data_IF_692172622660
#
_entry.id   IF_692172622660
#
_cell.length_a   1.000
_cell.length_b   1.000
_cell.length_c   1.000
_cell.angle_alpha   90.00
_cell.angle_beta   90.00
_cell.angle_gamma   90.00
#
_symmetry.space_group_name_H-M   'P 1'
#
loop_
_entity.id
_entity.type
_entity.pdbx_description
1 polymer ?
#
# COMPACT_ATOMS: atom_id res chain seq x y z
N UNK A 1 -23.49 -4.55 16.07
CA UNK A 1 -23.47 -4.17 14.92
C UNK A 1 -22.85 -5.28 14.42
N UNK A 2 -23.50 -6.55 14.13
CA UNK A 2 -22.99 -8.08 13.59
C UNK A 2 -22.24 -7.75 12.23
N UNK A 3 -20.80 -8.32 11.70
CA UNK A 3 -20.12 -8.68 10.86
C UNK A 3 -20.70 -10.14 10.53
N UNK A 4 -21.41 -10.01 8.93
CA UNK A 4 -21.64 -10.95 8.56
C UNK A 4 -20.45 -12.19 8.34
N UNK A 5 -20.51 -13.22 9.20
CA UNK A 5 -19.24 -14.64 8.96
C UNK A 5 -19.60 -15.86 9.61
N UNK A 6 -19.29 -16.83 9.75
CA UNK A 6 -19.71 -17.59 10.78
C UNK A 6 -19.06 -17.52 12.14
N UNK A 7 -19.63 -18.46 13.34
CA UNK A 7 -19.86 -18.08 14.42
C UNK A 7 -18.55 -18.44 15.11
N UNK A 8 -17.58 -17.07 15.70
CA UNK A 8 -16.47 -17.48 16.29
C UNK A 8 -16.45 -18.48 17.12
N UNK A 9 -17.60 -19.13 17.82
CA UNK A 9 -17.42 -20.42 18.67
C UNK A 9 -17.38 -21.47 17.84
N UNK A 10 -17.26 -21.60 16.35
CA UNK A 10 -17.24 -23.04 15.55
C UNK A 10 -15.55 -22.87 14.89
N UNK A 11 -14.64 -22.33 15.92
CA UNK A 11 -13.31 -21.94 15.25
C UNK A 11 -12.55 -22.79 16.28
N UNK A 12 -11.62 -24.01 16.84
CA UNK A 12 -11.12 -24.27 17.42
C UNK A 12 -9.56 -23.17 17.73
N UNK A 13 -9.48 -22.55 16.80
CA UNK A 13 -8.09 -21.53 16.75
C UNK A 13 -8.35 -20.52 15.55
N UNK A 14 -8.07 -19.12 15.70
CA UNK A 14 -7.88 -18.16 14.34
C UNK A 14 -6.66 -17.77 14.37
N UNK A 15 -6.35 -17.19 13.18
CA UNK A 15 -4.95 -16.52 13.00
C UNK A 15 -5.00 -15.31 12.81
N UNK A 16 -4.77 -14.02 13.42
CA UNK A 16 -4.67 -12.42 12.57
C UNK A 16 -3.15 -12.49 12.13
N UNK A 17 -3.11 -12.75 11.00
CA UNK A 17 -2.24 -11.88 9.99
C UNK A 17 -1.98 -10.46 10.32
N UNK A 18 -1.09 -10.33 10.50
CA UNK A 18 -0.40 -8.59 10.51
C UNK A 18 0.10 -8.25 9.51
N UNK A 19 0.90 -9.20 8.58
CA UNK A 19 1.52 -8.46 7.44
C UNK A 19 3.03 -9.67 7.10
N UNK A 20 2.64 -9.65 6.56
CA UNK A 20 4.45 -10.62 6.23
C UNK A 20 5.67 -9.81 6.91
N UNK A 21 6.08 -10.12 7.90
CA UNK A 21 6.98 -9.01 8.54
C UNK A 21 8.47 -9.40 8.09
N UNK A 22 9.51 -8.28 8.21
CA UNK A 22 10.67 -7.85 7.82
C UNK A 22 11.50 -8.04 8.04
N UNK A 23 11.22 -9.27 9.57
CA UNK A 23 11.71 -9.80 10.03
C UNK A 23 11.59 -11.21 10.33
N UNK A 24 12.33 -12.09 9.80
CA UNK A 24 12.13 -13.63 9.48
C UNK A 24 11.98 -13.73 7.69
N UNK A 25 11.98 -14.83 7.43
CA UNK A 25 11.19 -15.61 5.84
C UNK A 25 9.85 -15.06 5.52
N UNK A 26 9.70 -14.14 4.61
CA UNK A 26 8.12 -14.34 3.96
C UNK A 26 7.88 -15.44 3.35
N UNK A 27 8.55 -16.07 2.87
CA UNK A 27 8.37 -17.14 1.97
C UNK A 27 7.65 -18.29 2.91
N UNK A 28 8.68 -18.47 4.52
CA UNK A 28 8.42 -19.63 5.48
C UNK A 28 6.87 -19.09 6.09
N UNK A 29 6.63 -17.96 6.26
CA UNK A 29 5.77 -17.16 6.70
C UNK A 29 4.14 -17.86 6.03
N UNK A 30 4.70 -17.22 4.34
CA UNK A 30 3.26 -17.17 3.45
C UNK A 30 3.23 -18.78 3.79
N UNK A 31 4.00 -20.07 3.14
CA UNK A 31 3.74 -21.15 3.52
C UNK A 31 3.00 -21.66 5.01
N UNK A 32 3.26 -21.23 6.02
CA UNK A 32 3.11 -21.61 7.10
C UNK A 32 1.24 -20.65 7.54
N UNK A 33 1.23 -19.36 6.89
CA UNK A 33 -0.19 -19.15 6.60
C UNK A 33 -0.76 -20.14 5.89
N UNK A 34 -0.53 -20.43 4.94
CA UNK A 34 -1.58 -21.48 3.85
C UNK A 34 -1.18 -22.79 4.70
N UNK A 35 -0.52 -23.34 5.28
CA UNK A 35 -0.65 -24.79 6.18
C UNK A 35 -2.10 -24.44 6.83
N UNK A 36 -1.99 -23.44 7.78
CA UNK A 36 -2.94 -23.00 8.84
C UNK A 36 -4.29 -23.26 8.15
N UNK A 37 -4.71 -22.15 7.39
CA UNK A 37 -5.95 -22.26 6.46
C UNK A 37 -6.02 -23.42 5.45
N UNK A 38 -5.40 -24.32 5.33
CA UNK A 38 -5.61 -25.55 4.77
C UNK A 38 -6.02 -26.30 6.33
N UNK A 39 -5.11 -26.59 7.09
CA UNK A 39 -6.32 -27.05 8.21
C UNK A 39 -7.32 -27.19 8.62
N UNK A 40 -8.10 -26.08 8.65
CA UNK A 40 -9.30 -25.75 8.71
C UNK A 40 -9.18 -24.31 9.84
N UNK A 41 -7.97 -23.63 9.78
CA UNK A 41 -8.21 -22.45 11.09
C UNK A 41 -8.53 -21.11 10.19
N UNK A 42 -9.59 -20.85 11.01
CA UNK A 42 -9.83 -18.93 10.70
C UNK A 42 -8.96 -18.36 10.18
N UNK A 43 -8.21 -17.91 8.65
CA UNK A 43 -6.97 -17.18 8.78
C UNK A 43 -7.46 -15.58 8.22
N UNK A 44 -7.17 -14.80 9.14
CA UNK A 44 -7.64 -13.34 8.51
C UNK A 44 -6.74 -12.42 8.25
N UNK A 45 -6.36 -11.60 7.57
CA UNK A 45 -7.36 -11.73 6.28
C UNK A 45 -6.37 -12.64 5.32
N UNK A 46 -7.42 -13.59 4.71
CA UNK A 46 -7.05 -14.21 3.60
C UNK A 46 -5.33 -14.02 2.70
N UNK A 47 -4.90 -15.03 2.74
CA UNK A 47 -3.40 -14.79 2.42
C UNK A 47 -3.31 -14.42 0.94
N UNK A 48 -4.32 -14.55 -0.08
CA UNK A 48 -4.39 -13.65 -1.62
C UNK A 48 -4.31 -12.51 -0.88
N UNK A 49 -5.58 -11.71 -0.71
CA UNK A 49 -5.46 -10.54 0.32
C UNK A 49 -5.03 -9.87 0.70
N UNK A 50 -4.29 -10.56 1.22
CA UNK A 50 -2.45 -9.91 2.28
C UNK A 50 -1.24 -9.84 1.23
N UNK A 51 -1.60 -10.66 0.05
CA UNK A 51 -0.42 -10.74 -0.96
C UNK A 51 -1.11 -9.57 -1.95
N UNK A 52 -2.22 -9.77 -2.11
CA UNK A 52 -2.13 -8.02 -3.17
C UNK A 52 -2.47 -7.32 -2.27
N UNK A 53 -2.66 -6.64 -1.30
CA UNK A 53 -2.32 -5.73 -0.24
C UNK A 53 -0.64 -5.26 -0.15
N UNK A 54 -0.14 -5.83 -0.13
CA UNK A 54 1.29 -5.28 -0.12
C UNK A 54 1.84 -5.24 -0.92
N UNK A 55 1.79 -5.60 -2.84
CA UNK A 55 1.89 -5.43 -4.04
C UNK A 55 1.47 -3.75 -4.25
N UNK A 56 1.90 -3.16 -4.08
CA UNK A 56 1.42 -1.57 -4.86
C UNK A 56 0.85 -1.82 -6.54
N UNK A 57 1.73 -2.36 -7.13
CA UNK A 57 1.26 -2.47 -8.15
C UNK A 57 0.13 -3.29 -9.01
N UNK A 58 0.19 -4.32 -7.85
CA UNK A 58 -1.13 -5.24 -8.14
C UNK A 58 -2.54 -4.71 -7.18
N UNK A 59 -2.19 -4.13 -6.32
CA UNK A 59 -3.55 -3.35 -5.43
C UNK A 59 -3.59 -2.56 -6.60
N UNK A 60 -3.01 -1.38 -7.00
CA UNK A 60 -3.84 -0.83 -8.22
C UNK A 60 -4.09 -0.84 -9.68
N UNK A 61 -4.03 -1.97 -9.66
CA UNK A 61 -4.63 -2.95 -10.81
C UNK A 61 -5.71 -3.03 -10.49
N UNK A 62 -5.91 -4.07 -9.68
CA UNK A 62 -7.24 -4.60 -8.96
C UNK A 62 -8.35 -3.54 -8.78
N UNK A 63 -7.57 -2.57 -7.79
CA UNK A 63 -8.62 -1.44 -8.17
C UNK A 63 -8.77 -0.25 -9.45
N UNK A 64 -7.80 -0.43 -10.20
CA UNK A 64 -8.55 -0.39 -12.13
C UNK A 64 -9.18 -0.86 -12.28
N UNK A 65 -9.44 -2.36 -12.36
CA UNK A 65 -9.94 -3.39 -12.59
C UNK A 65 -11.23 -3.36 -12.24
N UNK A 66 -11.80 -2.98 -10.72
CA UNK A 66 -12.73 -2.98 -10.17
C UNK A 66 -13.67 -1.65 -10.73
N UNK A 67 -13.09 -0.29 -11.14
CA UNK A 67 -13.35 0.96 -11.73
C UNK A 67 -13.19 1.75 -10.65
N UNK A 68 -11.95 1.26 -9.78
CA UNK A 68 -12.08 2.84 -8.73
C UNK A 68 -10.98 3.60 -9.05
N UNK A 69 -11.51 5.32 -9.15
CA UNK A 69 -10.44 5.79 -9.46
C UNK A 69 -9.20 5.77 -8.64
N UNK A 70 -7.87 5.68 -9.41
CA UNK A 70 -6.80 5.50 -8.60
C UNK A 70 -5.42 6.33 -9.71
N UNK A 71 -4.34 6.91 -9.10
CA UNK A 71 -3.39 8.03 -9.50
C UNK A 71 -3.25 6.86 -10.88
N UNK A 72 -2.32 7.79 -12.04
CA UNK A 72 -1.74 7.03 -12.97
C UNK A 72 -0.53 6.18 -12.37
N UNK A 73 -0.13 4.95 -12.51
CA UNK A 73 0.86 4.04 -12.15
C UNK A 73 1.82 3.57 -13.41
N UNK A 74 3.28 3.41 -12.94
CA UNK A 74 3.77 2.34 -13.61
C UNK A 74 4.77 1.68 -12.96
N UNK A 75 4.89 0.65 -13.36
CA UNK A 75 6.17 -0.24 -12.74
C UNK A 75 7.23 -0.44 -13.85
N UNK A 76 8.34 0.30 -13.29
CA UNK A 76 9.39 0.01 -13.93
C UNK A 76 10.86 -0.42 -13.35
N UNK A 77 11.23 -1.38 -14.50
CA UNK A 77 12.42 -1.96 -14.01
C UNK A 77 14.20 -1.94 -14.78
N UNK A 78 14.02 -0.53 -15.81
CA UNK A 78 15.41 -0.03 -16.39
C UNK A 78 14.77 1.60 -16.45
N UNK A 79 15.72 2.14 -16.38
CA UNK A 79 15.95 3.75 -16.00
C UNK A 79 15.71 4.46 -17.63
N UNK A 80 16.09 3.79 -18.77
CA UNK A 80 14.74 4.13 -19.44
C UNK A 80 13.65 4.73 -19.66
N UNK A 81 12.69 3.54 -19.07
CA UNK A 81 11.49 3.31 -18.79
C UNK A 81 11.31 4.36 -17.55
N UNK A 82 12.05 4.66 -16.41
CA UNK A 82 11.50 5.17 -15.19
C UNK A 82 11.60 7.16 -16.22
N UNK A 83 12.63 7.54 -16.55
CA UNK A 83 13.11 8.44 -17.18
C UNK A 83 11.70 9.16 -18.38
N UNK A 84 11.39 7.54 -19.10
CA UNK A 84 10.29 7.65 -20.02
C UNK A 84 8.65 8.19 -19.16
N UNK A 85 8.93 7.48 -18.05
CA UNK A 85 7.76 8.15 -16.94
C UNK A 85 7.89 9.26 -16.43
N UNK A 86 8.84 9.53 -16.43
CA UNK A 86 9.29 11.00 -15.49
C UNK A 86 9.31 12.33 -16.43
N UNK A 87 9.33 12.18 -17.58
CA UNK A 87 9.48 13.24 -18.77
C UNK A 87 7.66 13.33 -18.84
N UNK A 88 7.67 11.90 -19.22
CA UNK A 88 5.80 12.05 -19.63
C UNK A 88 4.99 12.68 -18.11
N UNK A 89 5.01 12.50 -16.71
CA UNK A 89 4.28 13.23 -16.08
C UNK A 89 4.82 14.12 -15.50
N UNK A 90 5.90 14.60 -15.75
CA UNK A 90 6.64 15.73 -14.85
C UNK A 90 6.92 15.54 -13.70
N UNK A 91 6.08 14.64 -12.63
CA UNK A 91 6.16 14.66 -11.21
C UNK A 91 6.06 13.43 -10.32
N UNK A 92 6.40 12.84 -10.08
CA UNK A 92 5.81 11.32 -9.32
C UNK A 92 6.87 10.77 -8.40
N UNK A 93 5.54 10.38 -7.72
CA UNK A 93 6.15 9.33 -6.62
C UNK A 93 6.91 7.88 -6.96
N UNK A 94 8.06 8.10 -6.40
CA UNK A 94 8.72 6.88 -6.78
C UNK A 94 8.49 5.56 -5.80
N UNK A 95 8.40 4.66 -5.39
CA UNK A 95 7.91 3.67 -4.36
C UNK A 95 8.48 2.69 -4.28
N UNK A 96 8.77 1.47 -3.28
CA UNK A 96 9.52 0.18 -3.86
C UNK A 96 7.94 -0.53 -3.57
N UNK A 97 7.84 -1.83 -4.14
CA UNK A 97 6.70 -2.28 -4.93
C UNK A 97 6.16 -2.99 -3.11
N UNK A 98 7.41 -3.57 -2.37
CA UNK A 98 6.96 -4.02 -1.28
C UNK A 98 6.95 -2.54 0.03
N UNK A 99 6.39 -2.71 1.50
CA UNK A 99 7.20 -1.78 2.08
C UNK A 99 6.20 -1.33 2.52
N UNK A 100 6.32 -0.29 4.04
CA UNK A 100 5.43 0.13 5.22
C UNK A 100 5.89 1.31 5.36
N UNK A 101 5.05 2.25 6.12
CA UNK A 101 5.26 3.50 6.91
C UNK A 101 5.95 4.10 6.21
N UNK A 102 5.77 4.28 4.79
CA UNK A 102 6.44 5.58 3.74
C UNK A 102 7.78 5.27 3.68
N UNK A 103 8.32 4.45 4.12
CA UNK A 103 10.07 4.08 3.61
C UNK A 103 10.20 3.71 2.34
N UNK A 104 10.87 4.59 1.43
CA UNK A 104 11.16 4.56 0.06
C UNK A 104 9.98 5.29 -1.02
N UNK A 105 9.43 6.32 0.20
CA UNK A 105 8.75 7.03 -0.81
C UNK A 105 9.38 8.24 -0.99
N UNK A 106 9.32 8.21 -2.09
CA UNK A 106 10.01 9.63 -2.74
C UNK A 106 9.31 10.76 -3.73
N UNK A 107 8.94 11.77 -3.43
CA UNK A 107 8.50 12.32 -4.54
C UNK A 107 9.53 13.58 -5.68
N UNK A 108 9.55 13.62 -6.20
CA UNK A 108 10.26 13.75 -7.34
C UNK A 108 10.33 14.67 -8.64
N UNK A 109 10.28 16.06 -9.05
CA UNK A 109 9.79 16.79 -10.16
C UNK A 109 10.95 16.56 -11.33
N UNK A 110 10.61 16.39 -12.25
CA UNK A 110 11.51 16.15 -13.40
C UNK A 110 12.86 16.78 -13.51
N UNK A 111 13.89 16.53 -13.96
CA UNK A 111 15.20 17.04 -13.88
C UNK A 111 16.52 16.31 -13.10
N UNK A 112 17.43 16.73 -13.82
CA UNK A 112 18.94 15.51 -13.69
C UNK A 112 18.84 15.47 -12.55
N UNK A 113 19.04 15.81 -10.79
CA UNK A 113 18.79 15.08 -9.97
C UNK A 113 17.81 13.91 -9.55
N UNK A 114 16.47 14.14 -10.33
CA UNK A 114 15.07 13.19 -9.95
C UNK A 114 15.98 11.83 -11.26
N UNK A 115 16.36 12.43 -12.62
CA UNK A 115 16.78 10.93 -13.35
C UNK A 115 18.19 10.27 -12.42
N UNK A 116 18.65 10.68 -11.90
CA UNK A 116 20.15 10.55 -11.49
C UNK A 116 19.52 9.61 -10.41
N UNK A 117 18.32 10.10 -9.43
CA UNK A 117 18.08 9.66 -8.06
C UNK A 117 17.63 8.01 -8.13
N UNK A 118 16.48 8.24 -9.60
CA UNK A 118 15.80 6.96 -10.31
C UNK A 118 16.78 5.84 -10.90
N UNK A 119 18.16 6.04 -11.54
CA UNK A 119 18.80 5.15 -11.53
C UNK A 119 19.60 4.53 -10.51
N UNK A 120 19.73 5.43 -9.60
CA UNK A 120 20.07 4.80 -8.28
C UNK A 120 19.10 3.69 -7.72
N UNK A 121 18.00 4.12 -7.63
CA UNK A 121 17.05 3.23 -6.76
C UNK A 121 16.77 2.10 -7.44
N UNK A 122 16.42 2.24 -8.99
CA UNK A 122 16.59 1.10 -9.76
C UNK A 122 17.74 0.19 -9.68
N UNK A 123 19.03 0.60 -9.27
CA UNK A 123 19.83 -0.64 -9.06
C UNK A 123 19.94 -1.22 -7.93
N UNK A 124 19.67 -0.43 -6.76
CA UNK A 124 18.79 -1.10 -5.10
C UNK A 124 17.58 -1.66 -4.92
N UNK A 125 16.82 -1.04 -6.03
CA UNK A 125 15.19 -2.04 -5.89
C UNK A 125 15.23 -3.18 -6.72
N UNK A 126 15.96 -2.62 -7.75
CA UNK A 126 15.33 -3.93 -9.36
C UNK A 126 13.99 -3.51 -9.86
N UNK A 127 13.74 -2.82 -9.38
CA UNK A 127 12.09 -2.82 -9.79
C UNK A 127 11.09 -1.68 -8.81
N UNK A 128 11.22 -0.18 -9.65
CA UNK A 128 10.12 0.95 -9.03
C UNK A 128 8.59 0.88 -9.46
N UNK A 129 7.54 1.18 -8.48
CA UNK A 129 6.26 2.05 -8.44
C UNK A 129 6.47 3.14 -8.50
N UNK A 130 6.26 4.22 -10.00
CA UNK A 130 6.03 5.35 -10.18
C UNK A 130 4.60 5.18 -9.95
N UNK A 131 4.35 6.73 -9.04
CA UNK A 131 2.98 7.21 -9.46
C UNK A 131 2.51 8.41 -9.88
N UNK A 132 2.21 9.20 -10.68
CA UNK A 132 2.43 10.62 -11.07
C UNK A 132 1.22 11.12 -9.74
N UNK A 133 2.26 12.42 -9.38
CA UNK A 133 2.30 13.48 -7.85
C UNK A 133 0.21 13.71 -8.20
N UNK A 134 0.40 13.50 -7.34
CA UNK A 134 -1.65 14.13 -7.47
C UNK A 134 -1.03 14.90 -5.56
N UNK A 135 -1.45 16.52 -6.30
CA UNK A 135 -1.55 17.99 -5.82
C UNK A 135 -2.46 16.91 -4.48
N UNK A 136 -2.41 17.36 -2.94
CA UNK A 136 -2.95 16.90 -2.07
C UNK A 136 -3.27 18.15 -1.10
N UNK A 137 -4.64 18.38 -0.42
CA UNK A 137 -4.38 19.56 0.66
C UNK A 137 -4.09 18.97 1.65
N UNK A 138 -2.70 18.29 1.76
CA UNK A 138 -1.92 17.85 3.32
C UNK A 138 -2.34 17.08 4.23
N UNK A 139 -3.83 16.38 3.50
CA UNK A 139 -4.25 15.12 4.73
C UNK A 139 -4.41 13.96 3.51
N UNK A 140 -4.71 12.71 4.18
CA UNK A 140 -5.64 11.49 3.51
C UNK A 140 -6.71 11.21 4.25
N UNK A 141 -7.83 10.22 3.71
CA UNK A 141 -8.67 9.52 4.72
C UNK A 141 -8.19 8.34 4.51
N UNK A 142 -8.20 7.58 5.86
CA UNK A 142 -8.06 6.27 5.86
C UNK A 142 -9.10 5.36 6.33
N UNK A 143 -10.01 4.42 5.67
CA UNK A 143 -11.34 4.07 5.76
C UNK A 143 -10.84 2.75 6.87
N UNK A 144 -11.40 2.15 7.64
CA UNK A 144 -11.63 0.65 8.40
C UNK A 144 -12.63 0.21 8.12
N UNK A 145 -12.62 -1.03 6.95
CA UNK A 145 -13.46 -1.94 6.20
C UNK A 145 -13.45 -3.24 7.48
N UNK A 146 -14.60 -3.68 8.05
CA UNK A 146 -14.79 -4.90 8.48
C UNK A 146 -16.07 -5.65 7.98
N UNK A 147 -15.42 -6.96 6.96
CA UNK A 147 -16.87 -7.69 6.90
C UNK A 147 -17.64 -6.81 5.74
N UNK A 148 -16.98 -6.47 4.57
CA UNK A 148 -17.52 -5.47 3.73
C UNK A 148 -18.15 -4.45 4.11
N UNK A 149 -18.42 -3.55 5.45
CA UNK A 149 -19.07 -2.51 5.90
C UNK A 149 -17.44 -1.62 6.16
N UNK A 150 -18.17 0.04 6.38
CA UNK A 150 -17.21 0.96 6.67
C UNK A 150 -17.33 0.56 7.89
N UNK A 151 -16.57 0.77 8.98
CA UNK A 151 -16.63 0.34 10.37
C UNK A 151 -16.43 1.88 11.04
N UNK A 152 -15.33 2.64 10.40
CA UNK A 152 -14.38 3.72 10.88
C UNK A 152 -13.95 4.71 9.64
N UNK A 153 -13.41 5.84 9.66
CA UNK A 153 -12.16 6.47 8.81
C UNK A 153 -11.46 7.57 9.72
N UNK A 154 -10.78 8.15 9.67
CA UNK A 154 -9.55 8.94 10.08
C UNK A 154 -9.40 9.74 9.34
N UNK A 155 -9.18 10.85 9.23
CA UNK A 155 -8.33 12.12 8.15
C UNK A 155 -6.92 11.80 8.68
N UNK A 156 -5.62 11.89 8.38
CA UNK A 156 -4.47 12.00 8.77
C UNK A 156 -3.80 13.27 7.88
N UNK A 157 -3.56 14.55 8.87
CA UNK A 157 -2.82 15.28 8.39
C UNK A 157 -1.59 15.68 8.44
N UNK A 158 -0.77 16.21 7.55
CA UNK A 158 0.48 16.27 7.29
C UNK A 158 1.05 17.00 8.32
N UNK A 159 2.55 17.06 8.45
CA UNK A 159 3.26 18.03 8.87
C UNK A 159 3.30 19.43 8.13
N UNK A 160 3.86 20.28 8.28
CA UNK A 160 3.69 21.76 7.51
C UNK A 160 4.81 21.26 6.72
N UNK A 161 5.02 21.48 5.57
CA UNK A 161 6.43 21.16 4.76
C UNK A 161 6.50 19.57 4.34
N UNK A 162 5.81 18.59 4.90
CA UNK A 162 5.77 17.31 4.54
C UNK A 162 4.39 16.81 3.70
N UNK A 163 4.78 16.06 2.73
CA UNK A 163 3.65 15.60 1.76
C UNK A 163 2.96 14.19 2.59
N UNK A 164 3.59 13.61 2.91
CA UNK A 164 3.48 12.07 3.45
C UNK A 164 2.50 12.48 5.08
N UNK A 165 1.25 12.10 4.49
CA UNK A 165 0.04 12.02 5.70
C UNK A 165 0.41 10.42 6.70
N UNK A 166 1.34 10.12 6.95
CA UNK A 166 1.38 8.77 7.61
C UNK A 166 1.60 9.13 9.01
N UNK A 167 1.43 8.17 10.13
CA UNK A 167 1.18 8.29 11.30
C UNK A 167 2.71 8.32 11.98
N UNK A 168 3.30 7.52 11.36
CA UNK A 168 5.06 7.31 11.88
C UNK A 168 5.82 8.68 10.95
N UNK A 169 5.12 9.86 10.20
CA UNK A 169 6.05 10.56 9.96
C UNK A 169 5.56 11.97 10.49
N UNK A 170 4.63 11.51 11.92
CA UNK A 170 4.58 12.71 12.83
C UNK A 170 2.92 13.31 12.25
N UNK A 171 2.16 12.95 11.42
CA UNK A 171 0.64 13.53 10.83
C UNK A 171 -0.42 12.73 12.10
N UNK A 172 -1.12 13.96 12.46
CA UNK A 172 -2.19 14.11 13.06
C UNK A 172 -3.27 13.25 12.96
N UNK A 173 -3.68 12.38 13.96
CA UNK A 173 -5.41 11.88 13.09
C UNK A 173 -6.74 12.81 13.39
N UNK A 174 -7.29 12.86 12.65
CA UNK A 174 -8.56 13.26 13.52
C UNK A 174 -10.32 12.75 12.33
N UNK A 175 -10.81 12.36 13.77
CA UNK A 175 -12.23 11.92 13.32
C UNK A 175 -12.38 12.02 11.73
N UNK A 176 -13.23 11.01 11.07
CA UNK A 176 -13.84 11.68 9.79
C UNK A 176 -14.95 10.93 9.47
N UNK A 177 -16.12 11.72 8.67
CA UNK A 177 -17.28 10.88 8.15
C UNK A 177 -17.15 11.17 6.53
N UNK A 178 -16.73 10.12 6.03
CA UNK A 178 -16.58 9.79 4.75
C UNK A 178 -17.80 9.99 4.54
N UNK A 179 -18.51 10.98 3.28
CA UNK A 179 -19.90 10.99 2.59
C UNK A 179 -19.93 9.51 1.82
N UNK A 180 -21.52 8.54 1.80
CA UNK A 180 -21.64 7.61 1.19
C UNK A 180 -21.32 7.92 -0.34
#
# INVERSE_FOLDING_TARGET
>A
MGVDGPDASSFDAFVLVRGLSPRGDADAQFSLYRALSQSGALVVNRIDALLDAQDKFRTSHLLLRAGLPTPRAALVQSTAEARAILHGWQEVVAKPLYGSLGEGVERMVVGPAAEHRLTERLAEEGALYLQQWVPNPGHDLRAFIIGGRLACAIERVAQEGEFRTNIARGARPRPARPSP
#
